data_IF_500175180981
#
_entry.id   IF_500175180981
#
_cell.length_a   1.000
_cell.length_b   1.000
_cell.length_c   1.000
_cell.angle_alpha   90.00
_cell.angle_beta   90.00
_cell.angle_gamma   90.00
#
_symmetry.space_group_name_H-M   'P 1'
#
loop_
_entity.id
_entity.type
_entity.pdbx_description
1 polymer ?
#
# COMPACT_ATOMS: atom_id res chain seq x y z
N UNK A 1 -36.26 -6.68 9.60
CA UNK A 1 -35.19 -7.06 9.91
C UNK A 1 -33.76 -7.93 9.32
N UNK A 2 -32.32 -7.14 9.08
CA UNK A 2 -31.75 -7.38 8.84
C UNK A 2 -30.09 -6.99 9.27
N UNK A 3 -30.28 -6.82 10.43
CA UNK A 3 -28.97 -6.25 11.16
C UNK A 3 -28.08 -7.66 11.49
N UNK A 4 -28.36 -8.59 11.42
CA UNK A 4 -27.91 -9.70 11.37
C UNK A 4 -26.34 -9.73 10.68
N UNK A 5 -26.98 -9.50 9.24
CA UNK A 5 -26.00 -9.94 8.23
C UNK A 5 -24.60 -8.60 8.32
N UNK A 6 -24.86 -7.23 8.67
CA UNK A 6 -24.52 -6.59 8.14
C UNK A 6 -23.51 -6.52 9.76
N UNK A 7 -23.32 -7.16 10.86
CA UNK A 7 -22.42 -7.48 11.94
C UNK A 7 -22.00 -8.22 11.67
N UNK A 8 -22.06 -9.22 10.74
CA UNK A 8 -21.19 -10.24 10.74
C UNK A 8 -20.28 -9.85 9.79
N UNK A 9 -20.53 -8.77 8.24
CA UNK A 9 -19.67 -8.15 7.87
C UNK A 9 -18.78 -7.28 8.36
N UNK A 10 -19.40 -6.36 9.28
CA UNK A 10 -18.57 -5.37 9.90
C UNK A 10 -17.68 -6.23 10.69
N UNK A 11 -17.73 -7.36 11.60
CA UNK A 11 -17.13 -7.86 12.18
C UNK A 11 -15.79 -8.85 11.54
N UNK A 12 -15.83 -9.09 10.36
CA UNK A 12 -15.02 -9.76 9.48
C UNK A 12 -14.38 -8.34 8.59
N UNK A 13 -14.50 -7.38 8.35
CA UNK A 13 -14.02 -6.31 7.95
C UNK A 13 -13.11 -5.49 9.19
N UNK A 14 -13.25 -5.34 10.44
CA UNK A 14 -12.67 -4.84 11.44
C UNK A 14 -11.54 -5.99 11.99
N UNK A 15 -11.66 -7.42 11.84
CA UNK A 15 -10.42 -8.30 11.49
C UNK A 15 -9.48 -8.17 10.92
N UNK A 16 -10.31 -7.87 9.31
CA UNK A 16 -9.03 -7.77 8.26
C UNK A 16 -8.35 -6.68 8.69
N UNK A 17 -9.10 -5.68 9.01
CA UNK A 17 -8.01 -4.26 9.27
C UNK A 17 -7.32 -3.97 9.96
N UNK A 18 -7.75 -4.77 11.23
CA UNK A 18 -6.54 -5.13 12.47
C UNK A 18 -5.79 -5.93 12.30
N UNK A 19 -5.47 -6.96 11.56
CA UNK A 19 -4.41 -8.18 11.11
C UNK A 19 -3.36 -6.78 10.12
N UNK A 20 -3.94 -6.01 9.49
CA UNK A 20 -3.16 -5.08 8.05
C UNK A 20 -2.61 -4.26 8.95
N UNK A 21 -2.89 -3.79 9.99
CA UNK A 21 -2.51 -3.05 11.38
C UNK A 21 -1.61 -3.61 12.28
N UNK A 22 -1.49 -4.88 12.70
CA UNK A 22 -0.80 -5.53 13.11
C UNK A 22 0.52 -6.18 11.95
N UNK A 23 0.41 -6.60 10.78
CA UNK A 23 1.14 -6.13 9.58
C UNK A 23 2.15 -5.07 9.83
N UNK A 24 1.45 -4.15 9.29
CA UNK A 24 1.80 -2.75 9.32
C UNK A 24 3.50 -2.35 10.86
N UNK A 25 2.68 -2.57 11.80
CA UNK A 25 3.19 -2.39 13.05
C UNK A 25 5.00 -3.31 12.93
N UNK A 26 4.41 -4.89 12.57
CA UNK A 26 5.58 -5.22 12.10
C UNK A 26 6.65 -5.36 10.94
N UNK A 27 5.96 -4.71 9.80
CA UNK A 27 6.76 -4.68 8.21
C UNK A 27 7.00 -3.00 8.63
N UNK A 28 6.56 -2.13 8.87
CA UNK A 28 5.89 -0.63 8.56
C UNK A 28 5.64 -0.54 7.10
N UNK A 29 5.24 -1.44 6.41
CA UNK A 29 4.45 -1.12 4.89
C UNK A 29 2.91 -2.02 5.66
N UNK A 30 1.79 -1.66 4.53
CA UNK A 30 0.67 -2.09 4.56
C UNK A 30 0.74 -3.35 2.86
N UNK A 31 2.07 -3.24 2.41
CA UNK A 31 2.11 -4.40 1.40
C UNK A 31 2.12 -5.67 1.43
N UNK A 32 0.63 -6.52 1.57
CA UNK A 32 0.91 -7.81 2.10
C UNK A 32 0.21 -8.77 0.34
N UNK A 33 1.31 -9.37 -0.08
CA UNK A 33 1.37 -9.94 -1.65
C UNK A 33 0.26 -10.89 -1.25
N UNK A 34 -0.58 -11.51 -2.32
CA UNK A 34 -1.45 -12.63 -2.05
C UNK A 34 -0.55 -14.00 -2.35
N UNK A 35 0.71 -14.03 -2.59
CA UNK A 35 1.15 -15.27 -2.26
C UNK A 35 2.64 -15.12 -1.34
N UNK A 36 2.13 -14.57 -0.44
CA UNK A 36 2.89 -14.75 0.80
C UNK A 36 2.27 -16.44 1.36
N UNK A 37 2.81 -17.33 1.53
CA UNK A 37 2.37 -18.16 2.28
C UNK A 37 2.26 -17.87 3.90
N UNK A 38 2.55 -17.26 4.20
CA UNK A 38 2.16 -16.84 6.31
C UNK A 38 1.30 -15.87 5.80
N UNK A 39 1.09 -15.11 5.30
CA UNK A 39 -0.05 -14.15 5.17
C UNK A 39 -0.94 -14.17 4.11
N UNK A 40 -1.25 -15.48 3.54
CA UNK A 40 -1.97 -15.87 1.94
C UNK A 40 -3.53 -15.13 2.13
N UNK A 41 -3.82 -14.98 3.32
CA UNK A 41 -5.41 -14.34 3.50
C UNK A 41 -5.32 -12.67 3.62
N UNK A 42 -4.46 -12.31 4.12
CA UNK A 42 -4.33 -10.76 4.02
C UNK A 42 -3.92 -10.23 2.99
N UNK A 43 -3.07 -11.10 2.22
CA UNK A 43 -2.77 -11.07 0.93
C UNK A 43 -3.80 -10.97 -0.27
N UNK A 44 -4.98 -11.76 -0.04
CA UNK A 44 -5.68 -11.92 -0.80
C UNK A 44 -6.64 -10.48 -0.58
N UNK A 45 -6.82 -10.07 0.81
CA UNK A 45 -8.38 -9.29 1.39
C UNK A 45 -7.74 -7.56 1.24
N UNK A 46 -6.40 -7.56 1.05
CA UNK A 46 -5.45 -6.45 0.29
C UNK A 46 -5.82 -6.50 -1.00
N UNK A 47 -5.59 -6.92 -1.67
CA UNK A 47 -5.55 -7.43 -3.27
C UNK A 47 -6.99 -7.04 -3.84
N UNK A 48 -7.94 -7.56 -2.72
CA UNK A 48 -9.75 -7.17 -2.90
C UNK A 48 -9.67 -5.86 -2.83
N UNK A 49 -9.29 -5.25 -1.66
CA UNK A 49 -9.90 -3.72 -1.44
C UNK A 49 -9.34 -3.11 -2.41
N UNK A 50 -7.96 -3.07 -3.12
CA UNK A 50 -7.54 -2.48 -5.04
C UNK A 50 -8.51 -2.74 -5.51
N UNK A 51 -8.78 -4.16 -6.12
CA UNK A 51 -9.60 -4.10 -7.12
C UNK A 51 -10.75 -3.19 -6.43
N UNK A 52 -11.76 -3.06 -5.87
CA UNK A 52 -13.04 -2.55 -5.50
C UNK A 52 -12.69 -1.09 -5.12
N UNK A 53 -12.01 -0.63 -4.86
CA UNK A 53 -11.05 0.89 -5.18
C UNK A 53 -10.80 1.30 -6.55
N UNK A 54 -10.40 0.72 -7.35
CA UNK A 54 -10.30 1.28 -8.94
C UNK A 54 -11.76 0.52 -9.57
N UNK A 55 -12.52 0.00 -9.09
CA UNK A 55 -14.09 -0.37 -9.57
C UNK A 55 -15.41 0.78 -8.49
N UNK A 56 -14.54 1.72 -7.50
CA UNK A 56 -16.08 2.54 -7.34
C UNK A 56 -16.38 1.62 -6.03
N UNK A 57 -16.05 0.71 -5.95
CA UNK A 57 -17.19 -0.29 -5.12
C UNK A 57 -16.82 -0.32 -3.79
N UNK A 58 -15.73 0.47 -3.22
CA UNK A 58 -15.46 0.49 -1.64
C UNK A 58 -16.35 1.92 -0.75
N UNK A 59 -16.80 1.63 -0.35
CA UNK A 59 -17.43 2.82 0.58
C UNK A 59 -16.22 3.67 1.37
N UNK A 60 -16.64 5.28 1.27
CA UNK A 60 -16.08 5.95 2.33
C UNK A 60 -15.28 5.96 3.18
N UNK A 61 -16.12 5.51 4.00
CA UNK A 61 -15.53 5.41 5.31
C UNK A 61 -14.33 4.32 4.94
N UNK A 62 -14.37 3.06 4.34
CA UNK A 62 -13.24 2.45 4.19
C UNK A 62 -11.76 2.19 3.78
N UNK A 63 -11.89 3.41 2.80
CA UNK A 63 -11.42 4.28 1.90
C UNK A 63 -10.37 4.72 2.90
N UNK A 64 -10.95 5.62 4.18
CA UNK A 64 -10.80 6.72 4.93
C UNK A 64 -10.06 5.84 5.84
N UNK A 65 -10.34 4.82 6.28
CA UNK A 65 -9.97 4.14 7.05
C UNK A 65 -8.54 3.16 6.97
N UNK A 66 -8.55 2.67 5.61
CA UNK A 66 -7.05 2.36 4.80
C UNK A 66 -5.95 3.50 4.57
N UNK A 67 -6.59 4.58 4.08
CA UNK A 67 -5.98 5.92 3.95
C UNK A 67 -5.12 6.11 5.34
N UNK A 68 -5.45 6.41 6.48
CA UNK A 68 -5.21 6.32 7.71
C UNK A 68 -3.74 6.03 8.00
N UNK A 69 -4.18 4.49 7.49
CA UNK A 69 -2.64 3.68 8.10
C UNK A 69 -1.48 3.37 6.76
N UNK A 70 -1.79 4.89 5.89
CA UNK A 70 -0.81 5.41 4.99
C UNK A 70 -1.08 3.91 3.56
N UNK A 71 -2.26 3.04 3.66
CA UNK A 71 -2.58 2.09 2.72
C UNK A 71 -1.86 2.52 1.16
N UNK A 72 -0.91 1.69 0.29
CA UNK A 72 -0.94 2.17 -1.24
C UNK A 72 -1.78 0.99 -2.01
N UNK A 73 -2.67 2.59 -2.51
CA UNK A 73 -3.54 1.57 -3.75
C UNK A 73 -3.07 1.13 -5.31
N UNK A 74 -1.91 1.60 -5.31
CA UNK A 74 -1.30 1.05 -6.57
C UNK A 74 0.16 0.90 -6.23
N UNK A 75 0.64 -0.24 -5.70
CA UNK A 75 2.53 -0.49 -5.33
C UNK A 75 3.39 -0.05 -6.62
N UNK A 76 2.64 -0.58 -7.45
CA UNK A 76 3.62 -0.58 -8.68
C UNK A 76 3.73 1.00 -8.92
N UNK A 77 3.38 2.02 -9.37
CA UNK A 77 2.90 3.11 -9.59
C UNK A 77 3.92 3.83 -7.80
N UNK A 78 3.67 3.36 -6.96
CA UNK A 78 4.34 3.99 -5.84
C UNK A 78 6.21 3.16 -6.29
N UNK A 79 6.33 2.42 -6.55
CA UNK A 79 7.74 1.31 -6.35
C UNK A 79 8.37 2.19 -7.69
N UNK A 80 7.67 2.56 -8.98
CA UNK A 80 8.24 3.06 -10.15
C UNK A 80 8.49 4.32 -9.56
N UNK A 81 7.60 5.11 -8.97
CA UNK A 81 7.90 6.60 -8.78
C UNK A 81 9.15 6.93 -7.67
N UNK A 82 9.44 6.01 -6.57
CA UNK A 82 10.40 5.80 -5.60
C UNK A 82 11.66 5.51 -6.18
N UNK A 83 11.51 4.65 -7.07
CA UNK A 83 12.77 4.26 -8.04
C UNK A 83 13.20 5.05 -8.79
N UNK A 84 12.53 6.21 -9.57
CA UNK A 84 12.77 6.87 -10.50
C UNK A 84 13.43 8.98 -10.00
N UNK A 85 12.72 8.80 -8.83
CA UNK A 85 13.23 9.85 -7.46
C UNK A 85 14.29 9.24 -7.52
N UNK A 86 15.33 8.10 -7.12
CA UNK A 86 16.43 7.57 -6.78
C UNK A 86 17.35 7.52 -8.11
N UNK A 87 17.11 7.93 -9.61
CA UNK A 87 17.30 8.14 -10.50
C UNK A 87 17.96 8.92 -10.56
N UNK A 88 16.49 10.13 -10.46
CA UNK A 88 16.96 11.78 -10.67
C UNK A 88 18.25 12.24 -9.50
N UNK A 89 18.02 12.01 -8.37
CA UNK A 89 19.24 12.40 -7.62
C UNK A 89 20.49 11.47 -8.29
N UNK A 90 20.80 10.11 -8.06
CA UNK A 90 21.90 9.73 -8.75
C UNK A 90 22.46 10.52 -9.92
N UNK A 91 21.54 10.76 -11.13
CA UNK A 91 21.99 11.59 -12.44
C UNK A 91 22.38 13.47 -11.82
N UNK A 92 21.81 13.91 -10.68
CA UNK A 92 22.06 15.03 -9.86
C UNK A 92 23.62 15.16 -9.50
N UNK A 93 23.88 14.19 -8.76
CA UNK A 93 24.78 13.47 -8.14
C UNK A 93 26.25 13.89 -9.26
N UNK A 94 25.81 12.68 -9.96
CA UNK A 94 26.89 12.55 -11.46
C UNK A 94 26.74 13.71 -12.21
N UNK A 95 26.21 14.76 -12.57
CA UNK A 95 26.23 16.21 -12.85
C UNK A 95 27.16 16.69 -12.56
N UNK A 96 27.52 16.55 -11.17
CA UNK A 96 27.98 17.34 -10.31
C UNK A 96 29.77 17.19 -10.50
N UNK A 97 29.99 15.82 -10.42
CA UNK A 97 31.03 15.33 -10.48
C UNK A 97 32.14 15.28 -11.83
N UNK A 98 31.34 15.61 -13.19
CA UNK A 98 31.57 15.74 -14.43
C UNK A 98 31.85 17.41 -14.36
N UNK A 99 31.20 18.34 -13.63
CA UNK A 99 31.92 19.83 -14.04
C UNK A 99 32.94 19.73 -12.75
N UNK A 100 33.08 19.03 -12.16
CA UNK A 100 34.46 19.41 -10.80
C UNK A 100 35.68 19.42 -11.69
N UNK A 101 35.90 18.64 -12.73
CA UNK A 101 37.06 17.55 -13.14
C UNK A 101 37.48 18.49 -14.51
N UNK A 102 37.11 19.60 -14.77
CA UNK A 102 37.74 20.10 -16.22
C UNK A 102 37.97 21.81 -15.67
N UNK A 103 38.68 22.47 -14.60
CA UNK A 103 39.13 23.43 -14.52
C UNK A 103 40.49 23.50 -13.11
N UNK A 104 41.51 24.07 -14.25
CA UNK A 104 42.83 24.22 -13.84
C UNK A 104 43.75 23.03 -14.28
#
# INVERSE_FOLDING_TARGET
SIGFIWDVLEHAWCKKFNELCAFKAQNGHCNVYQYDEQNKSLGKWVQHQRVCYKKNALSSSRIEQLDSIGFIWDPLEHAWSEMFDQLCVFKAQAGHYIASRNGE
#
